data_IF_940508149228
#
_entry.id   IF_940508149228
#
_cell.length_a   1.000
_cell.length_b   1.000
_cell.length_c   1.000
_cell.angle_alpha   90.00
_cell.angle_beta   90.00
_cell.angle_gamma   90.00
#
_symmetry.space_group_name_H-M   'P 1'
#
loop_
_entity.id
_entity.type
_entity.pdbx_description
1 polymer ?
#
# COMPACT_ATOMS: atom_id res chain seq x y z
N UNK A 1 27.94 -3.12 7.48
CA UNK A 1 27.54 -1.41 7.26
C UNK A 1 26.60 -1.42 5.75
N UNK A 2 27.43 -1.34 4.76
CA UNK A 2 26.68 -1.19 3.74
C UNK A 2 25.63 -1.54 3.21
N UNK A 3 25.46 -3.22 3.50
CA UNK A 3 24.59 -4.12 3.25
C UNK A 3 23.31 -3.61 3.84
N UNK A 4 23.21 -2.90 4.96
CA UNK A 4 21.93 -2.34 5.26
C UNK A 4 21.13 -1.53 4.49
N UNK A 5 22.42 -0.02 4.25
CA UNK A 5 21.41 1.02 3.37
C UNK A 5 21.25 -0.20 1.65
N UNK A 6 22.07 -1.05 1.47
CA UNK A 6 21.37 -1.75 0.09
C UNK A 6 20.09 -1.79 0.25
N UNK A 7 19.85 -2.93 1.35
CA UNK A 7 18.58 -3.50 1.76
C UNK A 7 17.57 -2.32 1.96
N UNK A 8 17.71 -1.36 2.77
CA UNK A 8 16.69 0.17 2.73
C UNK A 8 16.24 0.51 1.35
N UNK A 9 17.38 1.01 0.50
CA UNK A 9 17.26 1.45 -0.98
C UNK A 9 16.58 0.52 -1.40
N UNK A 10 16.48 -0.76 -1.67
CA UNK A 10 15.90 -1.70 -2.63
C UNK A 10 14.72 -1.41 -1.84
N UNK A 11 14.06 -1.45 -0.98
CA UNK A 11 12.86 -1.07 -0.09
C UNK A 11 12.36 -0.03 -0.43
N UNK A 12 12.47 1.05 -0.18
CA UNK A 12 12.43 2.38 -1.28
C UNK A 12 12.06 2.32 -2.45
N UNK A 13 12.94 1.88 -3.28
CA UNK A 13 12.54 1.92 -4.43
C UNK A 13 11.19 1.47 -4.99
N UNK A 14 11.21 -0.05 -4.52
CA UNK A 14 9.90 -0.51 -4.85
C UNK A 14 8.54 0.13 -4.15
N UNK A 15 8.41 0.65 -3.21
CA UNK A 15 7.67 1.62 -2.76
C UNK A 15 7.61 2.59 -3.51
N UNK A 16 8.64 3.18 -3.90
CA UNK A 16 8.36 4.25 -4.71
C UNK A 16 7.65 4.04 -6.36
N UNK A 17 7.82 2.46 -7.03
CA UNK A 17 7.85 2.42 -7.95
C UNK A 17 6.09 1.91 -7.85
N UNK A 18 5.54 1.26 -6.29
CA UNK A 18 4.16 1.49 -6.22
C UNK A 18 3.36 2.77 -6.21
N UNK A 19 3.83 3.91 -5.72
CA UNK A 19 3.55 4.89 -5.60
C UNK A 19 3.56 5.65 -6.63
N UNK A 20 4.41 5.51 -7.85
CA UNK A 20 4.23 6.26 -9.00
C UNK A 20 3.35 5.32 -9.94
N UNK A 21 2.71 3.87 -9.61
CA UNK A 21 1.68 3.26 -10.65
C UNK A 21 0.55 3.87 -9.31
N UNK A 22 0.53 4.00 -8.73
CA UNK A 22 -0.78 4.73 -7.85
C UNK A 22 -0.57 6.50 -8.33
N UNK A 23 -0.01 7.43 -8.05
CA UNK A 23 -0.14 8.34 -8.46
C UNK A 23 -0.70 8.48 -10.25
N UNK A 24 0.22 8.07 -10.66
CA UNK A 24 0.18 8.25 -12.46
C UNK A 24 -1.42 7.06 -13.42
N UNK A 25 -2.19 6.33 -12.61
CA UNK A 25 -2.90 5.63 -12.55
C UNK A 25 -3.89 5.30 -12.33
N UNK A 26 -3.90 5.00 -10.25
CA UNK A 26 -4.98 4.94 -9.61
C UNK A 26 -5.49 6.07 -9.13
N UNK A 27 -4.38 7.07 -9.25
CA UNK A 27 -4.94 8.02 -8.20
C UNK A 27 -5.89 9.46 -8.91
N UNK A 28 -6.08 9.02 -10.51
CA UNK A 28 -7.31 10.23 -11.11
C UNK A 28 -8.72 9.08 -11.09
N UNK A 29 -8.25 7.87 -11.10
CA UNK A 29 -9.69 6.92 -11.32
C UNK A 29 -10.46 6.58 -10.19
N UNK A 30 -9.68 6.58 -9.04
CA UNK A 30 -10.13 6.45 -7.76
C UNK A 30 -10.86 7.70 -7.28
N UNK A 31 -9.81 8.80 -7.77
CA UNK A 31 -10.40 10.39 -7.39
C UNK A 31 -11.78 10.71 -8.12
N UNK A 32 -11.99 10.30 -9.59
CA UNK A 32 -13.11 10.41 -10.44
C UNK A 32 -14.48 9.46 -9.71
N UNK A 33 -13.94 8.34 -9.60
CA UNK A 33 -14.81 7.37 -8.76
C UNK A 33 -15.79 7.85 -7.65
N UNK A 34 -14.73 8.13 -6.68
CA UNK A 34 -15.31 8.75 -5.04
C UNK A 34 -16.22 10.04 -5.82
N UNK A 35 -16.02 10.94 -6.55
CA UNK A 35 -16.42 12.25 -6.76
C UNK A 35 -17.88 11.90 -7.54
N UNK A 36 -18.31 10.63 -8.60
CA UNK A 36 -19.53 10.20 -9.24
C UNK A 36 -20.27 9.59 -7.67
N UNK A 37 -19.45 8.61 -6.99
CA UNK A 37 -20.20 8.02 -5.30
C UNK A 37 -20.87 9.40 -4.64
N UNK A 38 -19.88 10.43 -4.40
CA UNK A 38 -20.66 11.50 -3.88
C UNK A 38 -21.48 12.68 -4.21
N UNK A 39 -21.57 12.64 -5.64
CA UNK A 39 -22.72 13.26 -6.41
C UNK A 39 -23.90 12.47 -5.97
N UNK A 40 -23.98 10.82 -6.52
CA UNK A 40 -25.24 10.39 -6.26
C UNK A 40 -25.37 10.30 -4.68
N UNK A 41 -24.70 10.20 -3.78
CA UNK A 41 -25.34 10.67 -2.39
C UNK A 41 -25.42 12.10 -1.99
N UNK A 42 -25.29 13.14 -2.36
CA UNK A 42 -25.48 14.29 -2.32
C UNK A 42 -27.34 14.54 -2.93
N UNK A 43 -27.42 13.95 -4.26
CA UNK A 43 -28.50 14.03 -5.15
C UNK A 43 -29.52 13.18 -3.80
N UNK A 44 -29.33 11.84 -3.31
CA UNK A 44 -30.35 11.67 -2.05
C UNK A 44 -30.61 11.90 -1.43
N UNK A 45 -29.69 12.74 -0.50
CA UNK A 45 -29.58 13.39 0.92
C UNK A 45 -30.38 14.66 0.34
N UNK A 46 -30.10 14.74 -0.84
CA UNK A 46 -31.04 16.77 -1.01
C UNK A 46 -32.55 16.03 -0.78
N UNK A 47 -33.21 14.90 -0.93
CA UNK A 47 -34.76 14.81 -1.33
C UNK A 47 -35.35 14.96 0.39
N UNK A 48 -35.21 15.66 0.64
CA UNK A 48 -36.20 15.62 2.03
C UNK A 48 -37.56 15.03 2.10
N UNK A 49 -38.55 14.43 1.74
CA UNK A 49 -39.26 13.49 1.68
C UNK A 49 -38.61 11.78 1.69
N UNK A 50 -38.99 10.64 3.04
CA UNK A 50 -38.64 9.80 3.11
C UNK A 50 -39.12 8.60 1.89
N UNK A 51 -39.79 8.54 1.77
CA UNK A 51 -41.13 7.67 0.63
C UNK A 51 -40.08 8.29 -0.72
N UNK A 52 -39.86 9.47 -1.09
CA UNK A 52 -39.10 9.85 -2.38
C UNK A 52 -38.04 9.18 -2.50
N UNK A 53 -37.06 9.30 -1.10
CA UNK A 53 -35.87 9.24 -0.71
C UNK A 53 -35.35 8.00 -1.42
N UNK A 54 -36.17 6.62 -0.21
CA UNK A 54 -36.17 5.46 -0.24
C UNK A 54 -36.23 4.62 -2.23
N UNK A 55 -37.23 5.27 -2.93
CA UNK A 55 -37.22 5.23 -4.36
C UNK A 55 -36.33 5.61 -4.77
N UNK A 56 -35.87 6.93 -5.10
CA UNK A 56 -34.71 7.34 -5.65
C UNK A 56 -33.66 6.17 -5.68
N UNK A 57 -33.22 6.13 -4.17
CA UNK A 57 -32.18 5.20 -3.58
C UNK A 57 -32.36 4.00 -4.08
N UNK A 58 -33.61 3.25 -4.41
CA UNK A 58 -33.91 2.00 -5.30
C UNK A 58 -33.16 1.92 -6.89
N UNK A 59 -33.59 3.05 -7.37
CA UNK A 59 -33.48 3.37 -8.46
C UNK A 59 -31.91 3.82 -8.99
N UNK A 60 -30.88 4.56 -8.18
CA UNK A 60 -29.34 4.66 -7.95
C UNK A 60 -28.71 3.52 -7.84
N UNK A 61 -29.34 2.23 -6.79
CA UNK A 61 -28.18 1.49 -5.72
C UNK A 61 -27.35 0.73 -6.75
N UNK A 62 -28.40 0.90 -7.97
CA UNK A 62 -27.67 -0.33 -9.40
C UNK A 62 -26.21 0.51 -9.63
N UNK A 63 -26.34 1.74 -10.29
CA UNK A 63 -25.10 2.53 -10.51
C UNK A 63 -24.19 2.59 -9.69
N UNK A 64 -24.79 3.07 -8.12
CA UNK A 64 -24.12 3.80 -6.81
C UNK A 64 -22.98 2.16 -6.39
N UNK A 65 -23.72 0.73 -6.65
CA UNK A 65 -22.88 -0.43 -6.73
C UNK A 65 -21.67 -0.56 -7.53
N UNK A 66 -22.03 -0.28 -8.81
CA UNK A 66 -21.57 -0.19 -9.83
C UNK A 66 -19.89 0.77 -9.50
N UNK A 67 -19.92 2.08 -9.01
CA UNK A 67 -18.79 2.98 -8.62
C UNK A 67 -17.97 2.36 -7.50
N UNK A 68 -18.74 1.86 -6.60
CA UNK A 68 -18.32 1.42 -5.60
C UNK A 68 -17.54 0.08 -5.76
N UNK A 69 -17.70 -0.96 -6.81
CA UNK A 69 -17.10 -2.36 -6.71
C UNK A 69 -16.03 -1.53 -7.62
N UNK A 70 -16.18 -0.87 -8.39
CA UNK A 70 -15.03 -0.18 -9.24
C UNK A 70 -13.86 0.27 -8.42
N UNK A 71 -14.07 1.40 -7.02
CA UNK A 71 -13.46 1.69 -6.34
C UNK A 71 -12.67 0.70 -5.51
N UNK A 72 -13.41 -0.30 -5.30
CA UNK A 72 -12.73 -1.46 -4.54
C UNK A 72 -12.00 -2.16 -5.17
N UNK A 73 -12.16 -2.19 -6.82
CA UNK A 73 -11.10 -2.68 -7.54
C UNK A 73 -9.75 -2.61 -7.77
N UNK A 74 -10.40 -1.22 -7.76
CA UNK A 74 -8.97 -0.22 -8.06
C UNK A 74 -7.65 -0.15 -6.56
N UNK A 75 -8.85 -0.63 -5.27
CA UNK A 75 -7.95 -0.94 -3.98
C UNK A 75 -7.57 -2.10 -3.66
N UNK A 76 -8.18 -2.76 -4.44
CA UNK A 76 -7.38 -4.10 -4.16
C UNK A 76 -6.42 -4.28 -4.94
N UNK A 77 -6.51 -3.72 -6.50
CA UNK A 77 -5.27 -3.79 -7.20
C UNK A 77 -4.22 -3.08 -6.72
N UNK A 78 -4.32 -1.65 -5.85
CA UNK A 78 -3.14 -1.42 -5.49
C UNK A 78 -2.54 -2.44 -4.39
N UNK A 79 -3.11 -2.92 -3.50
CA UNK A 79 -2.84 -3.70 -2.80
C UNK A 79 -2.03 -5.22 -3.70
N UNK A 80 -2.51 -5.79 -4.32
CA UNK A 80 -2.14 -6.60 -5.34
C UNK A 80 -0.81 -6.21 -5.59
N UNK A 81 -0.26 -4.56 -6.00
CA UNK A 81 1.10 -4.39 -6.51
C UNK A 81 1.56 -4.10 -5.50
N UNK A 82 1.61 -3.85 -4.33
CA UNK A 82 1.78 -3.70 -3.20
C UNK A 82 3.20 -5.22 -2.43
N UNK A 83 1.79 -6.54 -2.88
CA UNK A 83 2.10 -7.54 -2.66
C UNK A 83 3.50 -8.23 -3.06
N UNK A 84 2.74 -7.97 -4.63
CA UNK A 84 3.91 -8.11 -5.84
C UNK A 84 5.03 -8.00 -6.06
N UNK A 85 5.24 -6.68 -5.26
CA UNK A 85 6.97 -5.90 -4.89
C UNK A 85 6.93 -6.32 -3.98
N UNK A 86 6.72 -6.56 -2.78
CA UNK A 86 6.85 -7.25 -1.42
C UNK A 86 7.80 -8.54 -1.68
N UNK A 87 7.09 -9.31 -2.62
CA UNK A 87 7.51 -10.71 -3.15
C UNK A 87 9.02 -10.62 -3.65
N UNK A 88 8.52 -9.97 -4.72
CA UNK A 88 9.88 -9.37 -5.59
C UNK A 88 11.37 -9.23 -4.58
N UNK A 89 11.06 -8.27 -4.04
CA UNK A 89 12.18 -7.28 -3.00
C UNK A 89 12.84 -8.98 -2.29
N UNK A 90 11.77 -9.95 -1.68
CA UNK A 90 11.92 -10.37 -0.68
C UNK A 90 12.90 -11.67 -1.85
N UNK A 91 12.61 -12.12 -2.73
CA UNK A 91 13.41 -13.06 -3.84
C UNK A 91 14.98 -11.86 -3.91
N UNK A 92 14.43 -10.92 -4.10
CA UNK A 92 15.78 -10.37 -4.37
C UNK A 92 17.34 -10.23 -3.07
N UNK A 93 16.56 -9.98 -2.21
CA UNK A 93 17.10 -9.85 -0.45
C UNK A 93 17.81 -11.54 -0.47
N UNK A 94 17.00 -12.86 -0.84
CA UNK A 94 17.31 -13.99 -0.63
C UNK A 94 18.27 -14.33 -1.24
N UNK A 95 18.18 -13.95 -2.44
CA UNK A 95 19.23 -14.66 -3.65
C UNK A 95 20.24 -13.46 -3.82
N UNK A 96 20.68 -12.44 -3.41
CA UNK A 96 21.75 -11.38 -4.17
C UNK A 96 22.53 -10.86 -2.14
N UNK A 97 22.08 -11.15 -1.55
CA UNK A 97 22.22 -10.79 -0.49
C UNK A 97 23.16 -11.70 0.51
N UNK A 98 24.77 -12.31 0.10
CA UNK A 98 26.01 -12.85 0.63
C UNK A 98 26.31 -12.02 1.93
N UNK A 99 26.48 -12.10 2.62
CA UNK A 99 25.87 -13.23 3.51
C UNK A 99 24.49 -12.49 3.84
N UNK A 100 23.73 -13.67 4.87
CA UNK A 100 22.72 -13.51 5.01
C UNK A 100 22.30 -12.85 6.10
N UNK A 101 23.13 -12.29 7.03
CA UNK A 101 23.25 -11.67 7.96
C UNK A 101 24.24 -10.15 8.06
N UNK A 102 23.43 -8.60 8.99
CA UNK A 102 24.54 -7.56 8.74
C UNK A 102 24.57 -7.37 10.44
N UNK A 103 25.96 -7.25 10.21
CA UNK A 103 26.90 -6.62 11.82
C UNK A 103 25.86 -5.41 11.90
N UNK A 104 24.91 -5.05 13.35
CA UNK A 104 24.21 -4.29 14.24
C UNK A 104 25.75 -3.49 15.20
N UNK A 105 25.27 -2.31 15.46
CA UNK A 105 26.43 -1.65 16.27
C UNK A 105 26.05 -2.17 17.69
N UNK A 106 24.79 -2.57 17.98
CA UNK A 106 24.39 -2.67 19.41
C UNK A 106 23.80 -4.25 19.66
N UNK A 107 23.67 -5.23 20.54
CA UNK A 107 23.31 -5.97 20.73
C UNK A 107 21.71 -5.69 21.37
N UNK A 108 20.75 -6.15 20.96
CA UNK A 108 19.38 -6.38 20.85
C UNK A 108 18.88 -7.86 21.11
N UNK A 109 18.00 -8.31 21.47
CA UNK A 109 16.94 -9.41 21.58
C UNK A 109 16.78 -9.71 20.28
N UNK A 110 16.62 -9.04 19.26
CA UNK A 110 16.48 -9.31 17.86
C UNK A 110 18.15 -10.09 16.78
N UNK A 111 19.28 -9.51 17.76
CA UNK A 111 20.39 -10.21 17.25
C UNK A 111 20.98 -10.97 17.49
N UNK A 112 21.90 -12.00 16.60
CA UNK A 112 22.49 -13.03 17.38
C UNK A 112 24.21 -12.91 17.58
N UNK A 113 24.98 -13.30 18.39
CA UNK A 113 26.29 -13.14 18.15
C UNK A 113 26.72 -14.42 17.03
N UNK A 114 27.17 -13.80 16.02
CA UNK A 114 28.28 -13.83 14.88
C UNK A 114 29.36 -13.81 14.72
N UNK A 115 30.68 -14.50 15.09
CA UNK A 115 32.09 -14.11 15.64
C UNK A 115 32.57 -12.48 16.52
N UNK A 116 31.23 -13.39 17.76
CA UNK A 116 31.60 -12.45 18.34
C UNK A 116 30.77 -11.07 18.57
N UNK A 117 30.40 -10.59 17.53
CA UNK A 117 29.47 -9.43 17.25
C UNK A 117 27.97 -9.45 16.88
N UNK A 118 27.60 -8.40 17.32
CA UNK A 118 25.52 -8.97 17.44
C UNK A 118 25.56 -8.75 15.82
N UNK A 119 24.60 -9.53 14.82
CA UNK A 119 24.08 -9.50 13.77
C UNK A 119 22.51 -9.76 13.59
N UNK A 120 21.81 -9.29 12.55
CA UNK A 120 20.62 -9.30 12.40
C UNK A 120 20.63 -10.18 10.88
N UNK A 121 19.65 -10.80 11.08
CA UNK A 121 18.96 -11.35 9.42
C UNK A 121 18.92 -10.21 8.48
N UNK A 122 19.46 -10.41 7.07
CA UNK A 122 19.14 -9.17 6.28
C UNK A 122 17.43 -10.04 6.10
N UNK A 123 16.83 -10.74 5.62
CA UNK A 123 15.86 -10.33 5.96
C UNK A 123 14.17 -9.55 6.98
N UNK A 124 14.63 -9.65 8.35
CA UNK A 124 14.43 -9.13 9.32
C UNK A 124 14.56 -7.59 8.87
N UNK A 125 15.79 -7.07 8.81
CA UNK A 125 15.78 -5.77 7.78
C UNK A 125 15.04 -5.27 6.94
N UNK A 126 14.58 -6.38 5.80
CA UNK A 126 14.24 -6.18 4.91
C UNK A 126 12.71 -5.76 5.12
N UNK A 127 11.61 -6.86 5.66
CA UNK A 127 10.57 -6.68 6.50
C UNK A 127 10.17 -5.49 7.24
N UNK A 128 11.27 -4.73 7.82
CA UNK A 128 11.36 -3.83 8.82
C UNK A 128 10.97 -2.49 7.98
N UNK A 129 12.35 -2.70 6.89
CA UNK A 129 12.71 -1.20 6.06
C UNK A 129 11.27 -1.24 5.03
N UNK A 130 11.09 -2.43 4.01
CA UNK A 130 9.51 -2.14 3.75
C UNK A 130 8.42 -1.61 4.15
N UNK A 131 8.21 -2.36 5.48
CA UNK A 131 6.78 -1.48 6.23
C UNK A 131 7.18 0.08 6.86
N UNK A 132 8.27 0.33 6.93
CA UNK A 132 8.42 1.76 7.42
C UNK A 132 7.80 2.43 5.92
N UNK A 133 8.50 2.33 4.85
CA UNK A 133 7.79 2.68 3.43
C UNK A 133 6.39 2.83 2.73
N UNK A 134 5.96 1.43 3.20
CA UNK A 134 4.27 1.46 2.99
C UNK A 134 3.77 2.29 3.27
N UNK A 135 3.64 3.23 4.11
CA UNK A 135 2.95 4.61 3.86
C UNK A 135 2.79 5.83 2.86
N UNK A 136 4.00 5.21 2.05
CA UNK A 136 4.26 6.15 0.80
C UNK A 136 3.57 5.26 -0.05
N UNK A 137 3.40 4.45 -0.50
CA UNK A 137 2.52 3.30 -1.55
C UNK A 137 1.44 3.30 -1.42
N UNK A 138 1.20 3.30 0.12
CA UNK A 138 -0.51 3.13 0.59
C UNK A 138 -1.36 4.58 0.64
N UNK A 139 -0.97 5.87 -0.12
CA UNK A 139 -1.62 6.88 0.44
C UNK A 139 -3.08 6.44 -0.85
N UNK A 140 -4.06 6.85 0.49
CA UNK A 140 -5.69 7.19 0.12
C UNK A 140 -5.46 8.44 -0.59
N UNK A 141 -6.83 8.55 -1.16
CA UNK A 141 -6.90 9.47 -1.83
C UNK A 141 -7.47 10.10 -0.53
N UNK A 142 -7.01 11.64 -0.36
CA UNK A 142 -8.10 12.23 1.08
C UNK A 142 -9.37 12.82 0.56
N UNK A 143 -10.81 12.07 0.97
CA UNK A 143 -11.73 12.78 1.16
C UNK A 143 -11.72 13.81 1.30
N UNK A 144 -12.04 14.99 0.79
CA UNK A 144 -11.65 16.87 0.67
C UNK A 144 -13.49 16.82 1.00
#
# INVERSE_FOLDING_TARGET
MITIFYIIGISFVLNMIVYLAYRFYLQSRMKSTIEYIKKYEQRISSISSPKRRSKAMKSVSKELNVYESKLRGYMFLQSMLMMATYIVGLFLILYLIVPPYVYFPYESPLTAAVGGKPAISTLIVYIVSFLVFTPLSLRRPKLI
#
